data_IF_773108391680
#
_entry.id   IF_773108391680
#
_cell.length_a   1.000
_cell.length_b   1.000
_cell.length_c   1.000
_cell.angle_alpha   90.00
_cell.angle_beta   90.00
_cell.angle_gamma   90.00
#
_symmetry.space_group_name_H-M   'P 1'
#
loop_
_entity.id
_entity.type
_entity.pdbx_description
1 polymer ?
#
# COMPACT_ATOMS: atom_id res chain seq x y z
N UNK A 1 -9.37 -0.94 58.92
CA UNK A 1 -8.31 -1.95 58.23
C UNK A 1 -7.36 -1.21 57.49
N UNK A 2 -6.01 -1.25 57.73
CA UNK A 2 -4.95 -0.73 57.61
C UNK A 2 -4.24 -1.17 56.49
N UNK A 3 -4.00 -0.11 55.44
CA UNK A 3 -3.34 0.12 54.39
C UNK A 3 -2.12 0.30 54.62
N UNK A 4 -1.29 -0.52 54.38
CA UNK A 4 0.55 -0.39 54.38
C UNK A 4 1.16 0.60 53.41
N UNK A 5 1.74 1.53 53.00
CA UNK A 5 2.48 1.87 52.07
C UNK A 5 3.40 1.43 51.66
N UNK A 6 3.84 1.48 50.17
CA UNK A 6 4.92 0.66 49.64
C UNK A 6 5.80 2.08 49.15
N UNK A 7 7.31 1.12 49.92
CA UNK A 7 8.45 2.08 49.73
C UNK A 7 9.16 2.66 48.31
N UNK A 8 9.47 4.06 47.76
CA UNK A 8 10.17 4.52 46.86
C UNK A 8 11.69 4.08 46.30
N UNK A 9 11.94 3.43 45.98
CA UNK A 9 13.11 3.39 45.39
C UNK A 9 13.62 4.48 44.43
N UNK A 10 14.86 4.85 45.41
CA UNK A 10 15.78 5.75 44.74
C UNK A 10 16.71 5.62 43.90
N UNK A 11 16.98 5.45 42.36
CA UNK A 11 17.89 5.05 41.42
C UNK A 11 19.40 6.32 41.71
N UNK A 12 20.23 5.80 41.94
CA UNK A 12 21.45 6.70 41.67
C UNK A 12 22.21 6.43 40.53
N UNK A 13 22.38 7.90 40.43
CA UNK A 13 23.00 8.01 39.13
C UNK A 13 24.69 7.98 39.57
N UNK A 14 25.58 6.96 39.05
CA UNK A 14 26.66 7.34 38.94
C UNK A 14 27.36 7.96 37.36
N UNK A 15 27.86 9.02 37.67
CA UNK A 15 28.70 9.93 36.80
C UNK A 15 30.19 9.32 37.14
N UNK A 16 30.70 8.85 36.19
CA UNK A 16 31.90 8.73 35.76
C UNK A 16 32.54 9.22 34.82
N UNK A 17 32.80 10.32 34.86
CA UNK A 17 33.97 11.26 34.00
C UNK A 17 35.50 10.75 33.90
N UNK A 18 35.83 10.18 32.48
CA UNK A 18 37.38 9.86 32.64
C UNK A 18 37.90 10.49 31.11
N UNK A 19 38.91 10.92 31.59
CA UNK A 19 39.30 12.24 30.43
C UNK A 19 40.89 11.61 29.70
N UNK A 20 40.93 11.73 28.51
CA UNK A 20 42.46 12.03 28.35
C UNK A 20 42.92 10.56 27.23
N UNK A 21 43.34 11.24 25.70
CA UNK A 21 44.48 10.62 25.54
C UNK A 21 44.57 9.98 24.31
N UNK A 22 45.11 10.93 22.96
CA UNK A 22 45.96 9.95 21.98
C UNK A 22 45.62 9.90 20.70
N UNK A 23 45.23 10.86 19.58
CA UNK A 23 45.76 9.89 18.42
C UNK A 23 46.77 9.48 18.18
N UNK A 24 47.17 8.60 16.90
CA UNK A 24 48.18 9.09 16.04
C UNK A 24 47.54 8.68 14.83
N UNK A 25 47.37 9.13 13.78
CA UNK A 25 47.60 9.48 12.37
C UNK A 25 47.89 8.04 11.80
N UNK A 26 48.02 7.24 10.75
CA UNK A 26 48.93 6.16 10.13
C UNK A 26 47.51 6.78 8.42
N UNK A 27 47.90 7.61 7.79
CA UNK A 27 48.02 6.87 6.14
C UNK A 27 48.80 5.78 5.75
N UNK A 28 47.79 4.85 4.98
CA UNK A 28 48.62 4.25 3.92
C UNK A 28 47.00 4.01 2.68
N UNK A 29 48.17 4.52 1.79
CA UNK A 29 47.24 3.99 0.13
C UNK A 29 47.43 2.93 -0.35
N UNK A 30 46.77 1.85 -0.54
CA UNK A 30 46.85 1.08 -1.10
C UNK A 30 45.83 0.59 -2.46
N UNK A 31 46.29 1.13 -4.01
CA UNK A 31 46.35 1.06 -5.25
C UNK A 31 45.37 -0.32 -5.62
N UNK A 32 44.36 -0.32 -6.14
CA UNK A 32 44.33 -1.63 -7.01
C UNK A 32 45.22 -1.90 -8.30
N UNK A 33 45.10 -3.25 -8.63
CA UNK A 33 45.77 -3.22 -9.79
C UNK A 33 44.65 -3.48 -10.84
N UNK A 34 44.86 -3.14 -12.05
CA UNK A 34 43.98 -3.36 -13.01
C UNK A 34 44.74 -4.84 -13.97
N UNK A 35 43.68 -5.26 -14.29
CA UNK A 35 44.34 -6.72 -15.20
C UNK A 35 44.08 -5.81 -16.38
N UNK A 36 44.56 -5.86 -17.56
CA UNK A 36 44.27 -5.77 -18.55
C UNK A 36 44.78 -6.99 -19.30
N UNK A 37 43.68 -7.45 -20.01
CA UNK A 37 43.85 -8.65 -20.75
C UNK A 37 43.55 -8.13 -22.40
N UNK A 38 44.85 -7.91 -23.02
CA UNK A 38 44.91 -7.84 -24.55
C UNK A 38 44.93 -9.10 -25.46
N UNK A 39 43.93 -9.31 -26.29
CA UNK A 39 44.34 -9.62 -27.62
C UNK A 39 44.95 -10.95 -27.84
N UNK A 40 44.23 -12.19 -28.78
CA UNK A 40 44.85 -12.92 -29.89
C UNK A 40 43.70 -13.14 -30.73
N UNK A 41 44.33 -12.46 -31.50
CA UNK A 41 43.48 -12.97 -32.99
C UNK A 41 43.28 -14.59 -33.60
N UNK A 42 42.84 -14.76 -34.41
CA UNK A 42 42.53 -16.20 -35.54
C UNK A 42 41.17 -16.55 -35.75
N UNK A 43 40.55 -16.08 -36.90
CA UNK A 43 41.00 -16.70 -38.42
C UNK A 43 39.99 -17.66 -38.88
N UNK A 44 39.38 -17.47 -39.51
CA UNK A 44 38.99 -18.42 -40.72
C UNK A 44 38.11 -19.53 -40.43
N UNK A 45 36.55 -20.11 -41.53
CA UNK A 45 36.64 -19.91 -42.97
C UNK A 45 35.24 -20.32 -43.01
N UNK A 46 34.76 -19.25 -43.70
CA UNK A 46 33.84 -19.52 -45.04
C UNK A 46 32.89 -20.99 -44.93
N UNK A 47 31.62 -20.66 -45.58
CA UNK A 47 30.19 -21.92 -46.14
C UNK A 47 29.22 -20.72 -45.76
N UNK A 48 29.09 -20.11 -47.17
CA UNK A 48 27.58 -19.61 -48.10
C UNK A 48 26.45 -20.64 -48.51
N UNK A 49 25.81 -20.51 -48.21
CA UNK A 49 24.68 -21.01 -49.30
C UNK A 49 23.12 -20.23 -49.08
N UNK A 50 23.12 -19.31 -50.12
CA UNK A 50 22.01 -19.07 -50.57
C UNK A 50 20.72 -20.13 -51.06
N UNK A 51 19.15 -19.87 -50.89
CA UNK A 51 18.36 -19.97 -51.34
C UNK A 51 17.39 -19.24 -50.88
N UNK A 52 17.07 -17.96 -51.97
CA UNK A 52 15.79 -17.79 -51.85
C UNK A 52 14.28 -18.33 -52.39
N UNK A 53 12.96 -17.91 -52.02
CA UNK A 53 12.16 -18.00 -52.62
C UNK A 53 11.20 -17.36 -51.70
N UNK A 54 10.62 -16.40 -52.76
CA UNK A 54 9.73 -15.79 -52.72
C UNK A 54 7.83 -16.57 -52.99
N UNK A 55 6.84 -15.40 -52.37
CA UNK A 55 5.38 -15.68 -52.65
C UNK A 55 4.47 -16.15 -51.98
N UNK A 56 3.42 -15.54 -51.03
CA UNK A 56 2.29 -14.38 -51.77
C UNK A 56 1.26 -13.92 -50.64
N UNK A 57 1.19 -13.24 -50.61
CA UNK A 57 -0.53 -12.84 -50.03
C UNK A 57 -1.41 -12.98 -50.87
N UNK A 58 -3.09 -12.88 -50.82
CA UNK A 58 -3.22 -12.24 -51.13
C UNK A 58 -4.59 -11.52 -50.19
N UNK A 59 -4.91 -10.36 -49.60
CA UNK A 59 -5.89 -9.90 -49.61
C UNK A 59 -6.79 -9.96 -50.77
N UNK A 60 -8.29 -9.00 -50.88
CA UNK A 60 -9.20 -8.94 -50.06
C UNK A 60 -10.64 -9.37 -50.87
N UNK A 61 -11.70 -10.01 -49.74
CA UNK A 61 -12.93 -9.63 -50.87
C UNK A 61 -13.77 -9.10 -49.49
N UNK A 62 -14.33 -8.03 -49.97
CA UNK A 62 -15.70 -7.25 -49.20
C UNK A 62 -16.90 -7.89 -49.75
N UNK A 63 -17.76 -8.21 -49.08
CA UNK A 63 -19.52 -8.54 -49.34
C UNK A 63 -20.55 -8.09 -48.85
N UNK A 64 -20.51 -6.65 -49.28
CA UNK A 64 -22.48 -6.17 -48.52
C UNK A 64 -23.48 -6.47 -48.50
N UNK A 65 -24.63 -6.72 -47.95
CA UNK A 65 -26.19 -6.79 -48.27
C UNK A 65 -26.82 -6.33 -47.19
N UNK A 66 -27.19 -6.10 -46.84
CA UNK A 66 -28.86 -5.21 -47.14
C UNK A 66 -29.99 -6.12 -46.29
N UNK A 67 -30.41 -5.24 -45.68
CA UNK A 67 -31.80 -4.46 -45.40
C UNK A 67 -33.07 -5.62 -44.88
N UNK A 68 -33.70 -5.34 -43.32
CA UNK A 68 -34.57 -5.69 -43.19
C UNK A 68 -35.38 -5.09 -42.11
N UNK A 69 -36.13 -4.08 -42.55
CA UNK A 69 -37.20 -3.38 -41.43
C UNK A 69 -38.34 -4.30 -41.22
N UNK A 70 -38.83 -3.97 -39.94
CA UNK A 70 -39.97 -3.87 -39.77
C UNK A 70 -40.60 -4.08 -38.37
N UNK A 71 -40.85 -2.67 -37.90
CA UNK A 71 -42.33 -2.79 -36.45
C UNK A 71 -43.73 -2.58 -36.86
N UNK A 72 -44.58 -2.48 -36.20
CA UNK A 72 -44.76 -2.20 -35.40
C UNK A 72 -45.63 -3.25 -34.12
N UNK A 73 -46.38 -2.91 -33.17
CA UNK A 73 -47.68 -3.16 -32.35
C UNK A 73 -47.92 -3.29 -31.19
N UNK A 74 -48.15 -2.51 -30.46
CA UNK A 74 -49.37 -1.93 -29.97
C UNK A 74 -49.70 -2.62 -28.71
N UNK A 75 -50.00 -1.35 -27.89
CA UNK A 75 -51.12 -1.20 -27.18
C UNK A 75 -51.80 -2.93 -26.20
N UNK A 76 -52.35 -2.99 -24.73
CA UNK A 76 -53.36 -3.07 -24.19
C UNK A 76 -52.63 -2.32 -22.98
N UNK A 77 -54.42 -1.49 -23.08
CA UNK A 77 -54.59 -0.84 -21.31
C UNK A 77 -55.46 -1.90 -20.74
N UNK A 78 -55.35 -1.96 -19.52
CA UNK A 78 -56.85 -2.34 -18.47
C UNK A 78 -56.41 -1.30 -17.28
N UNK A 79 -57.67 -0.72 -17.27
CA UNK A 79 -58.17 0.13 -16.06
C UNK A 79 -59.30 -0.45 -14.79
N UNK A 80 -58.86 -0.54 -13.05
CA UNK A 80 -59.45 -1.00 -12.37
C UNK A 80 -59.50 0.02 -10.93
N UNK A 81 -60.18 1.01 -11.08
CA UNK A 81 -60.89 1.40 -10.54
C UNK A 81 -60.82 1.66 -8.85
N UNK A 82 -60.72 2.51 -7.64
CA UNK A 82 -60.45 2.17 -6.41
C UNK A 82 -61.72 2.42 -5.58
N UNK A 83 -61.90 2.59 -3.81
CA UNK A 83 -62.39 3.67 -3.36
C UNK A 83 -61.81 4.15 -2.29
N UNK A 84 -61.65 5.34 -2.44
CA UNK A 84 -61.65 6.26 -0.83
C UNK A 84 -61.33 6.77 0.30
N UNK A 85 -60.90 7.70 0.25
CA UNK A 85 -60.11 8.13 1.77
C UNK A 85 -60.73 8.22 3.33
N UNK A 86 -60.90 9.02 3.93
CA UNK A 86 -60.08 10.51 4.19
C UNK A 86 -58.85 10.13 5.42
N UNK A 87 -57.97 11.55 5.26
CA UNK A 87 -58.27 12.98 5.47
C UNK A 87 -56.93 12.65 6.55
N UNK A 88 -56.25 13.61 6.69
CA UNK A 88 -55.63 15.15 7.72
C UNK A 88 -54.30 14.40 8.43
N UNK A 89 -53.62 15.39 7.76
CA UNK A 89 -52.73 16.86 8.54
C UNK A 89 -51.27 16.55 7.27
N UNK A 90 -51.21 17.84 7.14
CA UNK A 90 -50.29 18.57 6.77
C UNK A 90 -49.08 18.67 7.59
N UNK A 91 -47.90 18.56 6.94
CA UNK A 91 -46.32 19.17 7.55
C UNK A 91 -45.90 19.84 6.47
N UNK A 92 -45.32 21.02 6.36
CA UNK A 92 -44.66 21.79 5.22
C UNK A 92 -43.40 20.81 4.93
N UNK A 93 -43.39 20.65 3.62
CA UNK A 93 -42.46 20.03 2.90
C UNK A 93 -41.22 21.10 3.13
N UNK A 94 -39.74 20.66 3.63
CA UNK A 94 -38.61 21.32 3.36
C UNK A 94 -37.78 20.55 2.34
N UNK A 95 -38.44 21.24 1.27
CA UNK A 95 -37.09 21.28 -0.12
C UNK A 95 -35.90 21.05 0.20
N UNK A 96 -35.27 19.89 0.97
CA UNK A 96 -34.08 19.27 1.10
C UNK A 96 -33.67 19.43 -0.77
N UNK A 97 -32.66 20.32 -0.70
CA UNK A 97 -31.83 19.96 -1.54
C UNK A 97 -30.70 18.68 -1.71
N UNK A 98 -30.69 18.50 -2.99
CA UNK A 98 -29.50 17.48 -3.35
C UNK A 98 -28.60 16.36 -2.34
N UNK A 99 -29.07 15.48 -2.12
CA UNK A 99 -28.25 14.73 -1.64
C UNK A 99 -27.25 14.34 -2.41
N UNK A 100 -26.13 15.13 -1.51
CA UNK A 100 -24.05 14.84 -2.06
C UNK A 100 -24.19 13.40 -1.17
N UNK A 101 -23.72 12.20 -2.10
CA UNK A 101 -22.74 11.01 -0.82
C UNK A 101 -22.66 12.15 0.04
N UNK A 102 -21.99 11.32 1.44
CA UNK A 102 -21.44 11.72 2.54
C UNK A 102 -19.93 11.40 1.98
N UNK A 103 -19.08 12.67 1.73
CA UNK A 103 -17.92 12.60 1.86
C UNK A 103 -17.78 11.98 2.97
N UNK A 104 -16.31 10.61 2.54
CA UNK A 104 -16.04 9.83 3.35
C UNK A 104 -14.75 10.40 4.18
N UNK A 105 -15.57 10.14 5.86
CA UNK A 105 -14.64 11.12 6.88
C UNK A 105 -13.34 11.00 6.08
N UNK A 106 -12.65 12.00 6.38
CA UNK A 106 -10.99 12.81 6.38
C UNK A 106 -10.91 13.18 7.62
N UNK A 107 -10.14 12.50 8.28
CA UNK A 107 -10.02 13.14 9.75
C UNK A 107 -8.81 13.45 9.95
N UNK A 108 -8.14 13.43 9.12
CA UNK A 108 -6.16 13.81 8.70
C UNK A 108 -6.35 14.06 7.16
N UNK A 109 -5.40 15.57 6.99
CA UNK A 109 -4.72 15.47 5.72
C UNK A 109 -3.05 15.18 5.78
N UNK A 110 -2.64 14.94 4.70
CA UNK A 110 -1.22 15.40 4.72
C UNK A 110 -0.73 16.71 3.77
N UNK A 111 0.36 17.37 3.54
CA UNK A 111 0.41 18.22 3.12
C UNK A 111 0.99 18.16 2.24
N UNK A 112 0.71 17.88 0.59
CA UNK A 112 1.60 17.54 -0.72
C UNK A 112 1.16 18.88 -1.80
N UNK A 113 2.43 19.59 -2.04
CA UNK A 113 2.46 20.81 -2.51
C UNK A 113 3.72 21.05 -2.80
N UNK A 114 3.96 21.38 -4.26
CA UNK A 114 5.26 21.28 -5.05
C UNK A 114 6.02 22.28 -4.42
N UNK A 115 5.39 23.48 -3.31
CA UNK A 115 6.56 24.15 -2.57
C UNK A 115 6.99 24.12 -1.57
N UNK A 116 7.94 24.09 -0.82
CA UNK A 116 8.14 24.08 0.60
C UNK A 116 7.13 23.76 1.79
N UNK A 117 6.01 25.06 1.41
CA UNK A 117 4.76 25.44 2.53
C UNK A 117 3.66 25.61 1.56
N UNK A 118 2.29 25.39 2.21
CA UNK A 118 0.73 25.80 1.96
C UNK A 118 0.52 27.11 2.86
N UNK A 119 -0.25 27.86 1.53
CA UNK A 119 -0.84 28.55 2.65
C UNK A 119 -1.95 28.67 3.30
N UNK A 120 -1.83 29.07 4.68
CA UNK A 120 -3.29 28.69 5.47
C UNK A 120 -4.39 30.31 5.66
N UNK A 121 -4.90 29.92 5.09
CA UNK A 121 -6.49 31.39 4.93
C UNK A 121 -7.59 31.20 5.65
N UNK A 122 -7.95 32.86 6.66
CA UNK A 122 -8.72 32.81 7.31
C UNK A 122 -10.44 32.49 6.67
N UNK A 123 -10.44 31.75 5.73
CA UNK A 123 -11.78 31.55 4.78
C UNK A 123 -11.44 30.79 3.96
N UNK A 124 -12.12 29.82 3.68
CA UNK A 124 -12.40 28.71 2.22
C UNK A 124 -11.94 29.72 0.59
N UNK A 125 -11.15 30.78 0.90
CA UNK A 125 -10.56 31.57 -0.59
C UNK A 125 -9.38 32.16 -0.28
N UNK A 126 -8.99 32.66 -1.50
CA UNK A 126 -8.04 33.23 -2.08
C UNK A 126 -8.06 35.10 -1.60
N UNK A 127 -8.97 35.43 -1.43
CA UNK A 127 -9.37 36.87 -1.38
C UNK A 127 -8.77 37.60 -0.12
N UNK A 128 -8.48 36.43 0.98
CA UNK A 128 -8.44 36.95 1.98
C UNK A 128 -6.57 36.91 2.56
N UNK A 129 -5.56 37.79 3.42
CA UNK A 129 -4.62 37.63 3.50
C UNK A 129 -4.44 36.13 4.18
N UNK A 130 -3.22 35.95 3.42
CA UNK A 130 -2.43 34.47 4.65
C UNK A 130 -2.49 34.74 6.14
N UNK A 131 -2.94 33.87 6.62
CA UNK A 131 -3.40 33.85 8.09
C UNK A 131 -1.95 32.86 8.58
N UNK A 132 -0.87 32.28 7.84
CA UNK A 132 0.13 31.36 8.32
C UNK A 132 -0.02 30.79 6.73
N UNK A 133 1.57 30.02 7.13
CA UNK A 133 2.02 28.47 6.41
C UNK A 133 1.59 27.16 7.24
N UNK A 134 1.91 25.86 6.15
CA UNK A 134 1.92 24.55 6.78
C UNK A 134 3.08 23.77 6.09
N UNK A 135 4.18 23.08 6.23
CA UNK A 135 4.93 22.79 5.53
C UNK A 135 4.31 21.64 4.94
N UNK A 136 5.09 21.50 3.78
CA UNK A 136 5.24 20.15 2.91
C UNK A 136 5.45 18.71 3.49
N UNK A 137 4.76 17.66 3.57
CA UNK A 137 4.57 16.60 4.25
C UNK A 137 4.13 16.53 5.83
N UNK A 138 3.44 17.82 6.39
CA UNK A 138 2.70 17.30 7.84
C UNK A 138 1.62 16.99 7.95
N UNK A 139 1.39 16.68 8.58
CA UNK A 139 -0.09 16.09 8.40
C UNK A 139 -0.93 16.88 9.64
N UNK A 140 -1.60 17.02 9.58
CA UNK A 140 -2.76 18.16 10.47
C UNK A 140 -4.18 17.19 10.45
N UNK A 141 -5.15 17.33 11.67
CA UNK A 141 -6.24 17.35 11.88
C UNK A 141 -7.08 18.16 10.98
N UNK A 142 -8.37 17.19 10.60
CA UNK A 142 -9.42 18.03 9.97
C UNK A 142 -10.35 18.40 10.47
N UNK A 143 -10.73 19.73 10.78
CA UNK A 143 -11.88 20.21 11.46
C UNK A 143 -13.48 19.84 10.60
N UNK A 144 -13.21 20.23 9.48
CA UNK A 144 -14.51 20.72 8.09
C UNK A 144 -13.96 20.47 7.29
N UNK A 145 -14.31 19.32 6.38
CA UNK A 145 -14.86 20.22 4.70
C UNK A 145 -15.41 20.98 4.09
N UNK A 146 -15.08 21.76 3.87
CA UNK A 146 -16.20 22.88 3.07
C UNK A 146 -15.81 22.94 1.42
N UNK A 147 -16.97 23.83 0.80
CA UNK A 147 -16.95 24.16 -0.73
C UNK A 147 -16.32 25.95 -0.47
N UNK A 148 -15.42 25.85 -0.61
CA UNK A 148 -15.52 27.30 -1.25
C UNK A 148 -14.76 28.08 -2.66
N UNK A 149 -13.95 28.80 -2.60
CA UNK A 149 -13.21 29.46 -3.66
C UNK A 149 -13.03 28.08 -4.99
N UNK A 150 -13.58 28.52 -6.07
CA UNK A 150 -13.30 27.52 -7.38
C UNK A 150 -11.88 27.96 -7.69
N UNK A 151 -11.08 27.03 -7.98
CA UNK A 151 -9.52 27.59 -8.39
C UNK A 151 -9.32 26.08 -9.40
N UNK A 152 -8.98 26.24 -10.84
CA UNK A 152 -8.79 25.59 -11.82
C UNK A 152 -9.74 24.30 -11.97
N UNK A 153 -11.62 24.55 -11.21
CA UNK A 153 -12.11 23.90 -11.52
C UNK A 153 -12.00 22.67 -10.04
N UNK A 154 -11.47 22.87 -9.13
CA UNK A 154 -11.79 22.18 -7.62
C UNK A 154 -11.85 23.58 -6.41
N UNK A 155 -13.27 23.06 -5.93
CA UNK A 155 -13.91 24.04 -4.54
C UNK A 155 -13.32 23.65 -3.48
N UNK A 156 -13.05 22.18 -3.04
CA UNK A 156 -12.88 21.56 -2.10
C UNK A 156 -11.70 22.53 -0.87
N UNK A 157 -12.31 22.87 0.27
CA UNK A 157 -11.22 23.30 1.31
C UNK A 157 -10.93 22.76 2.32
N UNK A 158 -10.26 22.33 3.41
CA UNK A 158 -10.35 21.74 4.75
C UNK A 158 -9.76 22.68 5.71
N UNK A 159 -10.85 22.97 6.59
CA UNK A 159 -10.34 23.58 7.64
C UNK A 159 -9.37 22.73 8.96
N UNK A 160 -8.61 23.17 9.30
CA UNK A 160 -7.34 22.55 9.69
C UNK A 160 -7.36 22.92 11.53
N UNK A 161 -6.69 21.82 12.06
CA UNK A 161 -6.57 22.34 13.52
C UNK A 161 -4.87 23.08 13.46
N UNK A 162 -4.81 24.07 14.12
CA UNK A 162 -3.64 24.86 14.30
C UNK A 162 -3.84 26.51 15.29
N UNK A 163 -2.41 27.11 15.27
CA UNK A 163 -2.61 28.21 15.92
C UNK A 163 -3.83 29.24 15.64
N UNK A 164 -4.29 29.01 14.52
CA UNK A 164 -5.10 30.38 13.81
C UNK A 164 -6.48 29.76 15.00
N UNK A 165 -7.05 30.91 14.92
CA UNK A 165 -8.65 31.31 14.99
C UNK A 165 -9.41 30.43 13.65
N UNK A 166 -9.29 30.14 12.57
CA UNK A 166 -9.70 29.31 11.41
C UNK A 166 -8.77 29.42 10.85
N UNK A 167 -8.03 28.48 10.29
CA UNK A 167 -7.60 27.90 8.84
C UNK A 167 -7.68 26.94 8.10
N UNK A 168 -7.72 27.25 6.90
CA UNK A 168 -8.16 26.65 5.43
C UNK A 168 -7.36 26.35 4.51
N UNK A 169 -6.76 25.37 3.88
CA UNK A 169 -6.31 24.72 3.02
C UNK A 169 -6.68 24.12 1.76
N UNK A 170 -6.22 24.95 0.64
CA UNK A 170 -7.06 24.13 -0.65
C UNK A 170 -6.92 22.64 -1.31
N UNK A 171 -7.99 22.06 -1.09
CA UNK A 171 -7.74 20.99 -1.29
C UNK A 171 -7.10 19.93 -2.28
N UNK A 172 -6.14 20.41 -3.40
CA UNK A 172 -5.94 20.21 -4.58
C UNK A 172 -4.28 20.13 -3.75
N UNK A 173 -4.05 20.55 -2.99
CA UNK A 173 -2.44 20.54 -2.41
C UNK A 173 -2.37 19.56 -0.89
N UNK A 174 -3.15 18.70 -0.92
CA UNK A 174 -3.86 17.67 0.26
C UNK A 174 -3.97 16.28 0.15
N UNK A 175 -3.37 15.32 0.74
CA UNK A 175 -3.87 13.73 1.04
C UNK A 175 -4.60 13.71 1.70
N UNK A 176 -5.82 13.00 1.97
CA UNK A 176 -6.36 12.81 2.72
C UNK A 176 -6.15 11.02 3.51
N UNK A 177 -6.05 11.42 5.00
CA UNK A 177 -5.62 10.01 5.69
C UNK A 177 -6.69 10.26 6.16
N UNK A 178 -7.59 8.25 5.48
CA UNK A 178 -8.53 8.30 6.31
C UNK A 178 -8.33 7.91 7.89
N UNK A 179 -9.72 7.62 8.54
CA UNK A 179 -9.54 7.00 9.80
C UNK A 179 -9.00 6.14 9.93
N UNK A 180 -7.89 6.19 10.54
CA UNK A 180 -7.47 4.09 10.96
C UNK A 180 -8.20 3.95 12.07
N UNK A 181 -8.69 2.22 12.11
CA UNK A 181 -9.69 1.40 12.89
C UNK A 181 -8.96 1.68 14.17
N UNK A 182 -9.65 1.40 15.05
CA UNK A 182 -9.01 1.79 16.54
C UNK A 182 -7.72 0.25 16.74
N UNK A 183 -6.57 0.64 17.17
CA UNK A 183 -5.41 -0.32 17.34
C UNK A 183 -6.49 -1.55 17.27
N UNK A 184 -5.76 -2.96 16.34
CA UNK A 184 -6.24 -3.98 16.87
C UNK A 184 -5.76 -5.11 18.11
N UNK A 185 -6.86 -4.59 18.50
CA UNK A 185 -6.28 -5.45 20.16
C UNK A 185 -6.11 -6.70 20.34
N UNK A 186 -6.32 -7.24 18.84
CA UNK A 186 -6.39 -9.04 18.62
C UNK A 186 -4.97 -9.26 18.17
N UNK A 187 -3.89 -8.14 18.30
CA UNK A 187 -2.51 -8.41 17.41
C UNK A 187 -2.00 -9.09 15.79
N UNK A 188 -1.65 -9.92 15.67
CA UNK A 188 -0.73 -9.99 14.22
C UNK A 188 -1.08 -11.45 14.30
N UNK A 189 -1.48 -11.68 12.85
CA UNK A 189 -2.01 -12.97 12.83
C UNK A 189 -1.73 -13.34 11.74
N UNK A 190 -1.22 -15.10 10.78
CA UNK A 190 -0.91 -15.40 9.79
C UNK A 190 -1.56 -14.57 8.33
N UNK A 191 -0.24 -14.53 7.22
CA UNK A 191 -0.84 -13.60 6.37
C UNK A 191 -2.15 -14.82 5.52
N UNK A 192 -2.43 -15.87 5.93
CA UNK A 192 -3.37 -16.80 5.65
C UNK A 192 -4.63 -16.27 5.31
N UNK A 193 -5.50 -16.99 4.49
CA UNK A 193 -7.32 -17.10 4.82
C UNK A 193 -7.50 -18.42 6.10
N UNK A 194 -8.45 -18.17 6.96
CA UNK A 194 -8.67 -18.82 7.96
C UNK A 194 -9.13 -20.15 7.65
N UNK A 195 -7.82 -21.18 8.53
CA UNK A 195 -7.98 -22.42 8.35
C UNK A 195 -6.67 -23.05 7.35
N UNK A 196 -6.45 -22.29 6.53
CA UNK A 196 -4.97 -22.59 5.68
C UNK A 196 -4.00 -23.20 6.17
N UNK A 197 -3.23 -24.14 6.11
CA UNK A 197 -2.13 -24.51 6.16
C UNK A 197 -1.23 -24.28 5.11
N UNK A 198 0.45 -24.11 5.86
CA UNK A 198 1.59 -24.50 4.84
C UNK A 198 2.55 -24.45 5.91
N UNK A 199 3.85 -24.45 4.58
CA UNK A 199 5.39 -25.18 5.29
C UNK A 199 5.93 -23.61 5.43
N UNK A 200 6.80 -23.21 6.06
CA UNK A 200 7.37 -21.72 6.06
C UNK A 200 8.77 -22.38 5.35
N UNK A 201 9.08 -21.97 4.26
CA UNK A 201 10.30 -21.87 3.60
C UNK A 201 11.42 -21.35 4.33
N UNK A 202 11.24 -19.90 4.60
CA UNK A 202 12.32 -19.18 5.02
C UNK A 202 11.98 -18.63 6.39
N UNK A 203 12.48 -18.53 7.44
CA UNK A 203 12.13 -17.64 8.83
C UNK A 203 12.93 -16.50 8.99
N UNK A 204 12.84 -16.23 10.34
CA UNK A 204 13.82 -14.82 10.62
C UNK A 204 15.17 -15.17 10.48
N UNK A 205 15.82 -14.09 9.82
CA UNK A 205 17.70 -14.35 9.98
C UNK A 205 17.34 -15.46 8.89
N UNK A 206 16.88 -15.61 8.15
CA UNK A 206 17.15 -17.16 7.32
C UNK A 206 18.60 -16.56 6.17
N UNK A 207 19.54 -17.65 5.92
CA UNK A 207 20.44 -17.42 4.69
C UNK A 207 20.68 -16.90 3.71
N UNK A 208 19.57 -17.14 3.06
CA UNK A 208 19.11 -16.92 1.59
C UNK A 208 18.77 -15.36 1.39
N UNK A 209 17.96 -14.50 2.07
CA UNK A 209 17.67 -13.44 1.95
C UNK A 209 16.59 -12.83 2.74
N UNK A 210 16.76 -13.02 4.01
CA UNK A 210 16.31 -12.59 5.26
C UNK A 210 17.99 -12.16 5.92
N UNK A 211 18.05 -10.90 5.63
CA UNK A 211 19.04 -10.34 6.10
C UNK A 211 18.96 -8.77 6.03
N UNK A 212 19.66 -8.06 6.37
CA UNK A 212 19.88 -6.39 6.59
C UNK A 212 18.07 -6.31 6.75
N UNK A 213 17.42 -5.57 5.92
CA UNK A 213 15.84 -5.13 5.26
C UNK A 213 14.99 -5.65 6.07
N UNK A 214 15.16 -7.27 5.37
CA UNK A 214 14.58 -7.77 5.43
C UNK A 214 14.56 -9.66 6.43
N UNK A 215 15.56 -9.10 7.67
CA UNK A 215 15.76 -10.27 8.68
C UNK A 215 15.01 -10.48 9.52
N UNK A 216 13.32 -9.97 9.56
CA UNK A 216 12.55 -10.73 9.99
C UNK A 216 11.10 -11.19 9.48
N UNK A 217 11.61 -11.54 8.42
CA UNK A 217 10.53 -11.53 7.44
C UNK A 217 9.94 -13.40 7.34
N UNK A 218 9.43 -13.39 6.58
CA UNK A 218 8.65 -14.60 6.61
C UNK A 218 8.34 -15.45 5.18
N UNK A 219 8.56 -16.77 4.75
CA UNK A 219 8.39 -17.01 3.21
C UNK A 219 7.77 -17.70 3.20
N UNK A 220 6.18 -17.89 2.88
CA UNK A 220 5.41 -19.47 2.70
C UNK A 220 5.26 -19.91 1.77
N UNK A 221 5.24 -21.43 1.93
CA UNK A 221 4.88 -22.27 0.90
C UNK A 221 3.49 -22.09 -0.04
N UNK A 222 3.71 -21.35 -0.83
CA UNK A 222 2.56 -21.50 -1.12
C UNK A 222 2.07 -21.07 -3.13
N UNK A 223 1.11 -21.53 -3.63
CA UNK A 223 0.70 -21.88 -4.54
C UNK A 223 0.69 -20.23 -5.00
N UNK A 224 1.03 -20.36 -6.64
CA UNK A 224 0.28 -18.84 -7.30
C UNK A 224 -0.94 -18.66 -7.83
N UNK A 225 -1.40 -17.90 -7.24
CA UNK A 225 -3.08 -17.62 -7.12
C UNK A 225 -3.68 -17.59 -5.85
N UNK A 226 -3.15 -17.90 -4.85
CA UNK A 226 -3.47 -18.23 -3.84
C UNK A 226 -3.73 -16.68 -2.74
N UNK A 227 -5.28 -16.85 -2.03
CA UNK A 227 -4.98 -15.96 -1.63
C UNK A 227 -4.04 -15.20 -0.15
N UNK A 228 -3.81 -14.01 -0.33
CA UNK A 228 -2.71 -13.14 1.07
C UNK A 228 -4.20 -12.42 1.25
N UNK A 229 -3.84 -12.40 2.71
CA UNK A 229 -5.01 -11.48 3.83
C UNK A 229 -3.60 -10.97 4.43
N UNK A 230 -4.77 -9.60 5.05
CA UNK A 230 -3.91 -8.89 6.19
C UNK A 230 -3.82 -9.54 7.41
N UNK A 231 -2.69 -9.08 7.80
CA UNK A 231 -2.00 -9.91 9.08
C UNK A 231 -2.29 -8.92 10.32
N UNK A 232 -3.05 -7.73 10.15
CA UNK A 232 -3.43 -6.93 11.10
C UNK A 232 -4.32 -5.81 10.18
N UNK A 233 -5.12 -4.94 11.40
CA UNK A 233 -5.99 -4.15 10.38
C UNK A 233 -4.89 -3.10 9.93
N UNK A 234 -5.27 -2.29 8.53
CA UNK A 234 -4.00 -1.17 7.96
C UNK A 234 -4.94 -0.43 6.88
N UNK A 235 -3.55 0.50 6.64
CA UNK A 235 -4.03 0.98 5.27
C UNK A 235 -3.02 0.72 4.34
N UNK A 236 -3.54 0.42 2.97
CA UNK A 236 -2.65 0.61 2.21
C UNK A 236 -2.13 1.69 1.67
N UNK A 237 -0.67 2.31 2.13
CA UNK A 237 -0.04 3.07 1.73
C UNK A 237 1.20 2.86 0.90
N UNK A 238 1.81 1.97 0.34
CA UNK A 238 2.43 1.79 -0.80
C UNK A 238 1.83 0.57 -1.59
N UNK A 239 2.11 0.13 -2.52
CA UNK A 239 2.00 -1.00 -3.82
C UNK A 239 2.74 -0.80 -5.27
N UNK A 240 2.81 -1.61 -5.78
CA UNK A 240 3.55 -2.08 -7.08
C UNK A 240 2.92 -2.89 -7.56
N UNK A 241 1.99 -2.69 -8.84
CA UNK A 241 1.45 -4.28 -9.41
C UNK A 241 1.50 -3.53 -11.16
N UNK A 242 2.58 -3.23 -11.52
CA UNK A 242 3.21 -3.37 -12.90
C UNK A 242 3.76 -4.65 -13.59
N UNK A 243 4.02 -5.66 -12.88
CA UNK A 243 4.39 -6.66 -13.59
C UNK A 243 3.61 -8.25 -14.23
N UNK A 244 3.08 -8.00 -15.37
CA UNK A 244 2.21 -8.51 -15.58
C UNK A 244 2.18 -10.14 -16.36
N UNK A 245 1.44 -11.06 -16.72
CA UNK A 245 1.99 -12.00 -17.33
C UNK A 245 2.22 -11.88 -18.74
N UNK A 246 3.36 -12.44 -18.47
CA UNK A 246 4.32 -12.49 -20.03
C UNK A 246 5.62 -11.30 -20.05
N UNK A 247 5.65 -10.59 -18.51
CA UNK A 247 6.86 -9.72 -18.33
C UNK A 247 7.78 -10.74 -18.01
N UNK A 248 9.04 -10.34 -18.66
CA UNK A 248 10.17 -11.26 -17.95
C UNK A 248 10.57 -11.27 -16.66
N UNK A 249 10.07 -10.89 -15.99
CA UNK A 249 10.01 -10.87 -14.53
C UNK A 249 8.91 -11.33 -13.39
N UNK A 250 7.82 -11.84 -14.12
CA UNK A 250 6.16 -12.26 -13.79
C UNK A 250 6.79 -13.40 -12.64
N UNK A 251 7.30 -14.50 -13.45
CA UNK A 251 7.54 -15.57 -12.48
C UNK A 251 9.13 -16.00 -12.08
N UNK A 252 9.65 -14.63 -11.26
CA UNK A 252 10.56 -14.76 -10.88
C UNK A 252 11.83 -14.19 -11.51
N UNK A 253 12.97 -14.37 -11.40
CA UNK A 253 14.18 -13.82 -11.67
C UNK A 253 15.53 -13.49 -10.49
N UNK A 254 16.62 -13.04 -11.16
CA UNK A 254 17.54 -13.01 -10.23
C UNK A 254 17.89 -10.93 -9.80
N UNK A 255 18.68 -10.65 -9.34
CA UNK A 255 19.04 -9.33 -8.74
C UNK A 255 17.88 -8.41 -9.32
N UNK A 256 18.43 -8.12 -10.74
CA UNK A 256 17.47 -7.61 -12.02
C UNK A 256 16.40 -7.27 -11.81
N UNK A 257 15.65 -8.23 -11.47
CA UNK A 257 14.02 -8.63 -11.44
C UNK A 257 13.43 -7.52 -10.34
N UNK A 258 14.62 -7.23 -9.25
CA UNK A 258 14.01 -6.85 -7.81
C UNK A 258 13.24 -5.41 -7.60
N UNK A 259 13.76 -4.56 -8.50
CA UNK A 259 12.17 -3.18 -8.65
C UNK A 259 11.38 -3.67 -9.54
N UNK A 260 11.00 -5.12 -10.12
CA UNK A 260 9.67 -5.38 -10.68
C UNK A 260 8.51 -6.35 -9.99
N UNK A 261 9.35 -6.29 -8.30
CA UNK A 261 8.27 -7.06 -7.35
C UNK A 261 6.77 -6.54 -7.09
N UNK A 262 5.79 -7.30 -7.59
CA UNK A 262 4.67 -6.51 -6.92
C UNK A 262 4.48 -6.95 -5.75
N UNK A 263 3.99 -6.01 -4.89
CA UNK A 263 3.75 -5.81 -3.73
C UNK A 263 2.48 -4.80 -3.10
N UNK A 264 2.34 -5.12 -2.20
CA UNK A 264 1.40 -4.14 -0.94
C UNK A 264 2.13 -3.81 0.20
N UNK A 265 2.27 -2.80 0.52
CA UNK A 265 2.45 -2.33 2.13
C UNK A 265 1.00 -1.93 2.68
N UNK A 266 0.76 -2.11 3.92
CA UNK A 266 -0.14 -1.79 5.04
C UNK A 266 0.50 -0.93 5.44
N UNK A 267 0.12 0.40 6.15
CA UNK A 267 0.51 1.02 7.69
C UNK A 267 -1.02 0.37 8.13
N UNK A 268 -0.32 0.17 9.69
CA UNK A 268 -0.66 -0.03 10.59
C UNK A 268 -1.36 0.82 12.04
N UNK A 269 -2.18 1.02 12.72
CA UNK A 269 -2.51 1.73 13.33
C UNK A 269 -1.03 2.15 14.49
N UNK A 270 -0.55 1.00 14.82
CA UNK A 270 0.63 1.34 15.70
C UNK A 270 1.78 2.07 15.02
N UNK A 271 1.68 2.87 13.70
CA UNK A 271 2.78 3.07 13.09
C UNK A 271 3.49 2.30 12.70
N UNK A 272 3.52 1.29 12.20
CA UNK A 272 4.52 0.06 11.69
C UNK A 272 3.66 -0.49 10.37
N UNK A 273 4.40 -0.58 9.63
CA UNK A 273 3.58 -1.60 8.55
C UNK A 273 4.03 -3.15 8.43
N UNK A 274 3.19 -3.85 7.61
CA UNK A 274 3.57 -4.86 6.61
C UNK A 274 3.60 -5.16 4.93
N UNK A 275 4.51 -5.92 4.73
CA UNK A 275 4.97 -5.75 3.09
C UNK A 275 4.72 -7.24 2.68
N UNK A 276 3.87 -7.64 1.81
CA UNK A 276 3.10 -8.52 0.98
C UNK A 276 4.14 -8.42 -0.50
N UNK A 277 4.95 -9.09 -0.49
CA UNK A 277 5.76 -9.20 -1.99
C UNK A 277 5.17 -10.57 -2.77
N UNK A 278 6.24 -10.59 -4.05
CA UNK A 278 6.04 -11.48 -5.39
C UNK A 278 4.68 -11.56 -5.47
N UNK A 279 4.09 -10.58 -5.58
CA UNK A 279 2.10 -10.96 -6.01
C UNK A 279 2.41 -10.87 -7.28
N UNK A 280 1.46 -12.44 -7.56
CA UNK A 280 0.83 -12.22 -9.05
C UNK A 280 -0.20 -11.00 -9.78
N UNK A 281 -1.34 -10.56 -8.72
CA UNK A 281 -1.82 -9.60 -8.58
C UNK A 281 -2.14 -8.99 -7.51
N UNK A 282 -2.14 -7.64 -7.60
CA UNK A 282 -2.67 -7.04 -6.26
C UNK A 282 -4.70 -7.35 -6.45
N UNK A 283 -5.26 -6.93 -5.05
CA UNK A 283 -6.60 -6.78 -5.13
C UNK A 283 -7.22 -5.81 -4.31
N UNK A 284 -6.13 -4.41 -4.12
CA UNK A 284 -6.75 -3.40 -3.11
C UNK A 284 -5.83 -2.24 -3.88
N UNK A 285 -6.54 -0.93 -3.61
CA UNK A 285 -5.82 0.29 -3.87
C UNK A 285 -5.47 1.18 -2.93
N UNK A 286 -4.43 2.19 -3.60
CA UNK A 286 -3.40 2.70 -2.65
C UNK A 286 -4.76 3.37 -1.66
N UNK A 287 -4.52 3.68 -0.42
CA UNK A 287 -5.77 4.36 0.60
C UNK A 287 -6.55 3.55 1.14
N UNK A 288 -6.81 2.69 0.94
CA UNK A 288 -7.80 1.77 0.86
C UNK A 288 -7.48 0.91 2.34
N UNK A 289 -8.38 1.19 3.14
CA UNK A 289 -8.61 0.44 4.68
C UNK A 289 -8.55 -0.87 4.29
N UNK A 290 -7.91 -2.09 5.18
CA UNK A 290 -7.90 -3.68 4.69
C UNK A 290 -8.06 -4.05 5.83
N UNK A 291 -9.25 -4.53 7.07
CA UNK A 291 -9.69 -4.99 7.61
C UNK A 291 -8.71 -6.09 8.12
N UNK A 292 -7.73 -6.93 9.13
CA UNK A 292 -7.18 -8.05 9.59
C UNK A 292 -8.08 -8.96 8.69
N UNK A 293 -7.39 -9.93 8.20
CA UNK A 293 -7.87 -11.00 7.53
C UNK A 293 -8.55 -10.90 5.74
N UNK A 294 -8.54 -9.20 5.50
CA UNK A 294 -8.88 -8.93 4.33
C UNK A 294 -8.21 -8.80 3.17
N UNK A 295 -8.41 -9.44 2.12
CA UNK A 295 -7.40 -10.40 0.94
C UNK A 295 -6.64 -8.78 0.50
N UNK A 296 -5.54 -8.89 0.11
CA UNK A 296 -4.50 -7.96 -0.04
C UNK A 296 -4.01 -8.15 -1.55
N UNK A 297 -4.09 -9.49 -2.28
CA UNK A 297 -3.49 -9.89 -3.03
C UNK A 297 -3.18 -11.70 -3.22
N UNK A 298 -3.17 -11.75 -4.43
CA UNK A 298 -2.57 -13.34 -4.74
C UNK A 298 -1.39 -13.61 -4.81
N UNK A 299 -0.74 -14.75 -4.43
CA UNK A 299 0.61 -14.97 -3.99
C UNK A 299 0.87 -15.33 -5.89
N UNK A 300 1.94 -15.02 -6.38
CA UNK A 300 3.23 -15.65 -7.16
C UNK A 300 4.55 -15.78 -7.13
N UNK A 301 5.31 -15.25 -8.27
CA UNK A 301 6.36 -15.27 -7.97
C UNK A 301 7.38 -13.99 -8.47
N UNK A 302 6.50 -12.62 -8.94
CA UNK A 302 7.10 -11.44 -9.26
C UNK A 302 8.29 -10.84 -8.81
N UNK A 303 9.25 -10.49 -9.87
CA UNK A 303 10.70 -9.70 -8.59
C UNK A 303 11.67 -10.90 -8.59
N UNK A 304 12.37 -10.57 -8.17
CA UNK A 304 13.95 -11.25 -7.52
C UNK A 304 13.04 -12.23 -6.51
N UNK A 305 13.02 -13.29 -7.38
CA UNK A 305 12.20 -14.74 -6.80
C UNK A 305 12.64 -15.88 -7.35
N UNK A 306 12.53 -17.43 -6.31
CA UNK A 306 13.16 -18.30 -7.42
C UNK A 306 12.04 -19.40 -7.68
N UNK A 307 10.56 -19.13 -7.36
CA UNK A 307 9.33 -19.62 -7.32
C UNK A 307 8.37 -18.90 -6.52
N UNK A 308 6.80 -19.81 -6.40
CA UNK A 308 5.76 -19.17 -6.17
C UNK A 308 6.22 -19.10 -4.59
N UNK A 309 6.00 -18.22 -3.48
CA UNK A 309 6.02 -17.59 -2.44
C UNK A 309 5.40 -16.57 -1.93
N UNK A 310 4.94 -16.85 -0.59
CA UNK A 310 4.25 -15.49 -0.11
C UNK A 310 5.33 -15.04 0.90
N UNK A 311 6.25 -13.90 0.64
CA UNK A 311 7.08 -13.15 1.50
C UNK A 311 6.30 -12.13 2.07
N UNK A 312 6.51 -12.12 3.50
CA UNK A 312 5.99 -11.35 4.13
C UNK A 312 6.76 -10.67 5.77
N UNK A 313 6.43 -9.49 5.93
CA UNK A 313 7.71 -9.12 6.99
C UNK A 313 6.52 -7.87 7.43
N UNK A 314 6.41 -7.82 8.82
CA UNK A 314 6.62 -6.46 9.49
C UNK A 314 7.57 -5.53 9.63
N UNK A 315 6.99 -4.51 9.16
CA UNK A 315 8.56 -3.15 9.09
C UNK A 315 8.02 -2.24 10.05
N UNK A 316 9.43 -1.28 9.85
CA UNK A 316 9.33 0.32 10.42
C UNK A 316 8.57 0.98 9.00
N UNK A 317 7.73 1.69 9.27
CA UNK A 317 6.95 3.06 8.37
C UNK A 317 8.05 4.40 8.20
N UNK A 318 9.12 3.30 6.93
CA UNK A 318 10.26 5.04 6.46
C UNK A 318 9.12 5.47 5.40
N UNK A 319 8.22 5.51 4.72
CA UNK A 319 7.54 6.30 3.65
C UNK A 319 7.44 5.66 2.28
N UNK A 320 8.95 4.22 2.64
CA UNK A 320 8.82 3.50 0.81
C UNK A 320 8.11 1.89 0.98
N UNK A 321 8.15 1.27 0.11
CA UNK A 321 7.71 -0.02 0.25
C UNK A 321 8.61 -1.54 0.81
N UNK A 322 9.55 -0.95 0.74
CA UNK A 322 10.42 -2.09 1.77
C UNK A 322 11.16 -1.19 2.80
N UNK A 323 10.84 -1.46 4.03
CA UNK A 323 11.56 -0.69 5.14
C UNK A 323 12.14 -1.83 6.01
N UNK A 324 13.47 -1.12 7.15
CA UNK A 324 13.33 -2.00 8.05
C UNK A 324 12.60 -2.93 8.44
N UNK A 325 12.41 -4.65 8.53
CA UNK A 325 11.69 -5.59 9.06
C UNK A 325 12.12 -5.13 10.35
N UNK A 326 10.57 -5.59 11.00
CA UNK A 326 11.04 -5.53 12.54
C UNK A 326 10.54 -6.73 13.33
N UNK A 327 10.61 -7.40 14.42
CA UNK A 327 10.02 -8.55 14.92
C UNK A 327 8.70 -8.77 14.97
N UNK A 328 8.10 -9.75 15.06
CA UNK A 328 6.37 -10.19 14.75
C UNK A 328 6.21 -11.39 15.32
N UNK A 329 5.36 -11.42 16.10
CA UNK A 329 5.11 -12.87 16.97
C UNK A 329 3.41 -12.62 16.25
N UNK A 330 3.07 -13.95 15.62
CA UNK A 330 1.66 -14.52 15.28
C UNK A 330 0.75 -15.03 16.54
N UNK A 331 -0.60 -14.16 16.69
CA UNK A 331 -1.36 -14.92 17.34
C UNK A 331 -1.66 -16.37 17.51
N UNK A 332 -1.64 -16.79 15.98
CA UNK A 332 -2.56 -18.28 15.30
C UNK A 332 -1.12 -19.06 15.47
N UNK A 333 -0.05 -18.77 15.58
CA UNK A 333 1.24 -19.91 16.06
C UNK A 333 1.48 -20.06 17.53
N UNK A 334 1.67 -21.47 18.09
CA UNK A 334 2.07 -21.46 19.50
C UNK A 334 3.10 -21.30 19.48
N UNK A 335 3.45 -21.13 20.75
CA UNK A 335 4.53 -20.95 22.01
C UNK A 335 5.36 -19.26 21.81
N UNK A 336 6.02 -18.48 20.97
CA UNK A 336 6.44 -17.65 21.55
C UNK A 336 5.73 -16.52 20.05
N UNK A 337 4.73 -17.34 18.98
CA UNK A 337 4.34 -16.90 18.05
C UNK A 337 5.05 -16.31 17.09
N UNK A 338 6.09 -17.32 16.68
CA UNK A 338 7.42 -17.21 15.90
C UNK A 338 7.72 -18.35 15.32
N UNK A 339 7.35 -18.38 13.96
CA UNK A 339 7.39 -19.73 13.24
C UNK A 339 8.83 -19.76 13.07
N UNK A 340 9.43 -21.31 12.76
CA UNK A 340 10.45 -21.35 12.16
C UNK A 340 10.77 -22.48 10.58
N UNK A 341 11.87 -21.84 10.37
CA UNK A 341 12.25 -22.40 8.74
C UNK A 341 11.93 -23.87 8.76
N UNK A 342 10.95 -24.50 8.11
CA UNK A 342 10.48 -26.03 8.21
C UNK A 342 9.13 -26.24 8.86
N UNK A 343 8.85 -25.36 9.81
CA UNK A 343 7.65 -25.60 10.23
C UNK A 343 6.29 -25.03 9.64
N UNK A 344 5.26 -25.79 9.92
CA UNK A 344 4.23 -25.88 9.51
C UNK A 344 2.74 -25.24 10.63
N UNK A 345 2.19 -24.31 10.03
CA UNK A 345 1.51 -23.85 10.60
C UNK A 345 0.26 -23.55 9.66
N UNK A 346 -1.00 -23.15 10.83
CA UNK A 346 -2.27 -22.96 10.30
C UNK A 346 -2.80 -22.11 10.37
N UNK A 347 -3.41 -20.93 9.58
CA UNK A 347 -3.82 -19.70 10.38
C UNK A 347 -5.51 -19.89 10.56
N UNK A 348 -5.13 -18.66 11.82
CA UNK A 348 -6.93 -18.66 12.43
C UNK A 348 -7.10 -16.96 11.95
N UNK A 349 -6.31 -16.39 11.18
CA UNK A 349 -6.76 -15.36 10.46
C UNK A 349 -8.30 -15.10 10.17
N UNK A 350 -9.12 -14.95 11.18
CA UNK A 350 -10.73 -15.31 10.08
C UNK A 350 -10.98 -13.60 10.76
N UNK A 351 -12.19 -13.68 9.41
CA UNK A 351 -12.82 -12.27 9.85
C UNK A 351 -13.82 -12.28 11.02
#
# INVERSE_FOLDING_TARGET
>A
MHRRPRPWLALVVFSTACAGGGEPQATDSASSPFITLTGGDSDTSEGETDTTTTTGLPDPTTTTGTTGTTDPGELSTTTGIGPTGPDTTGDPETTTGTTGEPLDPCPQIRIVTPNDVLNVRPTPSTAMAVVGTVENGTVHDVLAIVQGENIDGADTWYQIAGPWPEGYVFGTFVECIPEQPPPDEDGFFLPLQCGTSTTITQGNNGDFSHMGNSAYAFDFSLASGTPLVAIADGTVSKLYAETMPGDPCYNGGGQECNPYTNFVTLLHNDGTGSVYAHLSAVQVSMGQVVPRGGVVGLTGSTGWSTGPHAHVARQENCGSGFCQSIPVSFEDVPDDGVPVTGEMVTSMNCP
#
